data_IF_894006263338
#
_entry.id   IF_894006263338
#
_cell.length_a   1.000
_cell.length_b   1.000
_cell.length_c   1.000
_cell.angle_alpha   90.00
_cell.angle_beta   90.00
_cell.angle_gamma   90.00
#
_symmetry.space_group_name_H-M   'P 1'
#
loop_
_entity.id
_entity.type
_entity.pdbx_description
1 polymer ?
#
# COMPACT_ATOMS: atom_id res chain seq x y z
N UNK A 1 6.20 -1.40 7.20
CA UNK A 1 5.51 -2.10 8.13
C UNK A 1 4.33 -0.92 8.67
N UNK A 2 3.31 -0.72 8.54
CA UNK A 2 2.09 0.37 8.85
C UNK A 2 0.71 -0.19 9.68
N UNK A 3 1.09 -0.19 10.88
CA UNK A 3 0.11 -0.89 12.13
C UNK A 3 -1.07 0.38 12.38
N UNK A 4 -1.36 1.28 11.42
CA UNK A 4 -2.07 2.16 11.46
C UNK A 4 -3.55 1.83 11.66
N UNK A 5 -4.41 1.85 12.33
CA UNK A 5 -5.78 1.66 12.79
C UNK A 5 -6.39 2.87 11.92
N UNK A 6 -6.01 3.87 11.48
CA UNK A 6 -6.65 4.89 10.73
C UNK A 6 -5.40 5.68 9.33
N UNK A 7 -6.27 4.99 8.16
CA UNK A 7 -5.57 6.20 6.96
C UNK A 7 -6.23 6.62 5.78
N UNK A 8 -5.85 7.56 5.94
CA UNK A 8 -6.81 8.68 4.88
C UNK A 8 -6.77 8.03 3.55
N UNK A 9 -4.97 8.20 3.13
CA UNK A 9 -5.04 7.32 1.61
C UNK A 9 -3.72 6.26 1.70
N UNK A 10 -2.92 6.54 2.92
CA UNK A 10 -2.04 5.34 2.67
C UNK A 10 -0.53 5.90 2.17
N UNK A 11 -0.25 6.90 1.43
CA UNK A 11 0.54 7.51 1.08
C UNK A 11 2.20 7.21 1.53
N UNK A 12 2.40 6.88 2.54
CA UNK A 12 3.74 6.16 2.74
C UNK A 12 3.85 4.29 2.39
N UNK A 13 2.39 3.93 2.13
CA UNK A 13 2.49 2.23 1.77
C UNK A 13 2.66 2.49 -0.01
N UNK A 14 2.32 3.50 -0.61
CA UNK A 14 2.62 3.84 -2.26
C UNK A 14 3.62 4.49 -2.64
N UNK A 15 3.90 4.97 -1.34
CA UNK A 15 5.99 5.69 -1.60
C UNK A 15 6.48 4.28 -1.61
N UNK A 16 6.51 3.47 -0.46
CA UNK A 16 7.29 2.48 -0.25
C UNK A 16 6.88 1.17 -1.48
N UNK A 17 5.80 1.29 -1.81
CA UNK A 17 5.88 0.81 -3.21
C UNK A 17 6.70 0.67 -4.20
N UNK A 18 6.63 2.30 -4.55
CA UNK A 18 7.31 2.79 -5.32
C UNK A 18 8.62 2.74 -5.41
N UNK A 19 9.28 3.07 -4.09
CA UNK A 19 10.92 2.34 -3.94
C UNK A 19 11.29 0.68 -4.15
N UNK A 20 10.05 0.25 -4.25
CA UNK A 20 10.69 -1.33 -4.54
C UNK A 20 10.34 -1.97 -2.86
N UNK A 21 9.76 -1.25 -2.07
CA UNK A 21 9.78 -1.63 -0.66
C UNK A 21 8.49 -2.38 -0.33
N UNK A 22 8.57 -3.71 0.43
CA UNK A 22 7.66 -4.71 0.18
C UNK A 22 6.69 -4.25 1.49
N UNK A 23 5.17 -4.13 1.45
CA UNK A 23 4.69 -3.54 3.09
C UNK A 23 3.85 -4.47 3.44
N UNK A 24 4.44 -4.46 4.94
CA UNK A 24 2.72 -5.06 5.68
C UNK A 24 2.08 -4.17 6.37
N UNK A 25 1.00 -4.01 6.33
CA UNK A 25 0.13 -2.92 7.05
C UNK A 25 -1.29 -3.38 7.30
N UNK A 26 -2.11 -2.77 8.49
CA UNK A 26 -3.04 -2.77 8.87
C UNK A 26 -4.15 -3.06 8.15
N UNK A 27 -5.32 -3.94 7.91
CA UNK A 27 -6.23 -4.66 7.33
C UNK A 27 -7.44 -3.17 8.17
N UNK A 28 -6.94 -2.16 7.58
CA UNK A 28 -7.85 -1.19 8.33
C UNK A 28 -8.13 -0.14 7.19
N UNK A 29 -9.11 0.26 6.99
CA UNK A 29 -9.62 1.88 5.91
C UNK A 29 -9.23 2.08 4.86
N UNK A 30 -8.20 2.93 4.29
CA UNK A 30 -7.57 2.75 2.94
C UNK A 30 -6.55 1.68 2.68
N UNK A 31 -5.32 1.13 3.87
CA UNK A 31 -4.64 0.33 3.52
C UNK A 31 -4.99 -0.96 2.66
N UNK A 32 -6.11 -1.60 2.49
CA UNK A 32 -6.43 -2.50 1.71
C UNK A 32 -6.31 -2.34 0.26
N UNK A 33 -7.10 -0.96 0.28
CA UNK A 33 -7.81 -0.59 -1.35
C UNK A 33 -6.39 -0.21 -1.92
N UNK A 34 -5.36 0.88 -1.18
CA UNK A 34 -3.94 1.44 -1.44
C UNK A 34 -3.18 -0.09 -1.79
N UNK A 35 -2.69 -0.61 -1.15
CA UNK A 35 -2.53 -1.74 -1.55
C UNK A 35 -2.74 -2.68 -2.80
N UNK A 36 -4.44 -3.29 -2.77
CA UNK A 36 -4.77 -3.79 -3.46
C UNK A 36 -4.07 -4.88 -4.26
N UNK A 37 -3.58 -5.63 -2.75
CA UNK A 37 -3.27 -6.98 -2.56
C UNK A 37 -1.81 -7.52 -3.11
N UNK A 38 -0.80 -6.32 -3.26
CA UNK A 38 0.37 -6.20 -2.97
C UNK A 38 1.11 -5.74 -2.22
N UNK A 39 0.87 -6.46 -0.90
CA UNK A 39 1.25 -6.46 0.17
C UNK A 39 0.78 -7.48 1.18
N UNK A 40 1.07 -7.48 2.23
CA UNK A 40 0.64 -8.35 3.91
C UNK A 40 -0.86 -7.52 4.66
N UNK A 41 -1.77 -7.61 4.63
CA UNK A 41 -2.65 -7.05 5.52
C UNK A 41 -2.63 -8.17 6.87
N UNK A 42 -2.74 -7.32 7.82
CA UNK A 42 -2.72 -8.06 9.39
C UNK A 42 -3.79 -7.14 9.67
N UNK A 43 -4.65 -7.78 10.98
CA UNK A 43 -5.53 -7.19 12.20
C UNK A 43 -4.89 -5.85 13.23
N UNK A 44 -5.50 -4.91 12.82
CA UNK A 44 -4.46 -3.42 14.09
C UNK A 44 -4.25 -4.48 15.25
N UNK A 45 -5.19 -5.44 15.66
CA UNK A 45 -5.13 -5.31 17.20
C UNK A 45 -4.74 -6.43 17.59
N UNK A 46 -3.59 -7.17 16.65
CA UNK A 46 -3.58 -8.65 16.95
C UNK A 46 -1.79 -8.60 16.99
N UNK A 47 -0.77 -8.01 18.34
CA UNK A 47 0.68 -8.26 17.97
C UNK A 47 1.08 -9.50 17.75
N UNK A 48 0.62 -10.40 17.98
CA UNK A 48 1.12 -11.96 17.65
C UNK A 48 1.07 -11.89 15.90
N UNK A 49 0.61 -11.68 15.52
CA UNK A 49 0.29 -11.19 14.26
C UNK A 49 1.28 -10.91 13.43
N UNK A 50 1.60 -9.15 13.78
CA UNK A 50 3.05 -8.51 13.87
C UNK A 50 4.26 -9.27 13.88
N UNK A 51 4.04 -9.74 15.23
CA UNK A 51 5.57 -10.06 15.98
C UNK A 51 5.95 -11.65 14.73
N UNK A 52 5.11 -12.32 14.37
CA UNK A 52 5.34 -13.26 13.28
C UNK A 52 5.67 -12.80 11.92
N UNK A 53 5.04 -11.82 11.40
CA UNK A 53 5.38 -11.58 10.25
C UNK A 53 6.77 -10.37 10.33
N UNK A 54 6.81 -9.92 11.49
CA UNK A 54 8.07 -9.46 11.37
C UNK A 54 9.54 -10.39 11.68
N UNK A 55 9.08 -11.80 12.36
CA UNK A 55 10.04 -12.88 12.29
C UNK A 55 10.08 -13.38 10.63
N UNK A 56 9.09 -13.51 10.12
CA UNK A 56 9.31 -13.86 8.64
C UNK A 56 10.01 -13.06 7.97
N UNK A 57 10.03 -11.76 8.03
CA UNK A 57 10.58 -10.56 7.35
C UNK A 57 12.50 -10.86 8.09
N UNK A 58 12.79 -11.21 8.42
CA UNK A 58 13.73 -11.52 8.95
C UNK A 58 14.18 -12.76 8.64
N UNK A 59 13.83 -13.89 8.25
CA UNK A 59 14.05 -15.08 7.38
C UNK A 59 14.15 -14.47 6.12
N UNK A 60 13.60 -13.90 5.09
CA UNK A 60 13.91 -13.47 3.94
C UNK A 60 13.10 -13.83 3.09
N UNK A 61 12.16 -14.73 2.97
CA UNK A 61 11.51 -14.85 1.68
C UNK A 61 9.96 -14.03 1.50
N UNK A 62 9.51 -14.31 2.44
CA UNK A 62 8.22 -12.91 2.57
C UNK A 62 9.27 -11.80 2.67
N UNK A 63 10.30 -11.22 2.50
CA UNK A 63 10.59 -10.18 2.09
C UNK A 63 11.29 -9.95 0.77
N UNK A 64 11.35 -10.94 0.29
CA UNK A 64 11.63 -11.05 -1.74
C UNK A 64 9.97 -10.96 -1.87
N UNK A 65 9.19 -11.85 -1.72
CA UNK A 65 7.85 -11.89 -2.02
C UNK A 65 7.28 -10.38 -2.16
N UNK A 66 7.31 -10.07 -1.07
CA UNK A 66 6.48 -8.53 -0.87
C UNK A 66 7.39 -8.03 -1.67
N UNK A 67 8.93 -7.50 -1.93
CA UNK A 67 8.96 -7.10 -2.64
C UNK A 67 8.81 -6.95 -3.82
N UNK A 68 8.98 -8.14 -4.78
CA UNK A 68 8.27 -8.67 -5.62
C UNK A 68 6.98 -7.78 -6.55
N UNK A 69 6.19 -8.49 -5.57
CA UNK A 69 4.79 -7.65 -5.34
C UNK A 69 4.88 -5.89 -5.54
N UNK A 70 5.78 -5.61 -4.64
CA UNK A 70 5.84 -3.74 -5.06
C UNK A 70 6.48 -3.76 -6.16
N UNK A 71 7.25 -4.38 -6.48
CA UNK A 71 8.13 -3.82 -7.89
C UNK A 71 6.75 -4.09 -8.61
N UNK A 72 5.88 -5.08 -9.01
CA UNK A 72 4.54 -5.24 -9.84
C UNK A 72 3.54 -4.28 -10.00
N UNK A 73 3.34 -3.61 -8.75
CA UNK A 73 2.48 -2.64 -8.69
C UNK A 73 3.40 -0.80 -9.01
N UNK A 74 4.78 -0.47 -9.35
CA UNK A 74 5.08 0.46 -9.84
C UNK A 74 4.32 1.05 -10.67
N UNK A 75 4.56 2.62 -10.90
CA UNK A 75 3.95 3.18 -11.35
C UNK A 75 2.49 3.30 -11.87
N UNK A 76 1.61 2.79 -10.81
CA UNK A 76 -0.09 2.65 -10.77
C UNK A 76 -0.02 4.26 -9.80
N UNK A 77 -0.57 4.98 -10.17
CA UNK A 77 -0.75 6.20 -9.06
C UNK A 77 0.14 7.76 -9.31
N UNK A 78 0.14 7.91 -10.54
CA UNK A 78 1.49 9.17 -10.60
C UNK A 78 0.28 10.09 -10.48
N UNK A 79 0.89 11.26 -10.16
CA UNK A 79 0.40 12.98 -9.61
C UNK A 79 -0.11 13.84 -11.24
N UNK A 80 0.38 13.54 -12.67
CA UNK A 80 -0.50 13.57 -13.53
C UNK A 80 -1.20 12.74 -13.98
N UNK A 81 -1.40 11.43 -13.65
CA UNK A 81 -2.79 11.15 -14.19
C UNK A 81 -3.91 11.49 -13.13
N UNK A 82 -3.72 11.73 -11.94
CA UNK A 82 -4.61 12.26 -11.25
C UNK A 82 -4.97 13.46 -11.36
N UNK A 83 -4.00 14.63 -11.89
CA UNK A 83 -4.40 15.98 -12.30
C UNK A 83 -5.00 15.51 -13.25
N UNK A 84 -4.77 14.37 -14.31
CA UNK A 84 -5.37 14.81 -15.80
C UNK A 84 -7.26 14.50 -15.50
N UNK A 85 -7.10 13.14 -15.08
CA UNK A 85 -8.62 12.37 -14.47
C UNK A 85 -9.41 14.14 -13.42
N UNK A 86 -8.83 14.92 -12.54
CA UNK A 86 -9.68 15.94 -12.11
C UNK A 86 -9.81 17.04 -13.15
N UNK A 87 -9.10 17.11 -14.11
CA UNK A 87 -9.42 18.44 -15.05
C UNK A 87 -10.73 17.74 -15.71
N UNK A 88 -10.47 16.19 -16.36
CA UNK A 88 -11.77 16.14 -16.78
C UNK A 88 -12.98 15.86 -16.14
N UNK A 89 -13.03 15.28 -15.03
CA UNK A 89 -14.09 15.95 -14.07
C UNK A 89 -14.64 17.15 -14.42
N UNK A 90 -13.70 18.24 -13.94
CA UNK A 90 -14.22 19.38 -14.29
C UNK A 90 -14.58 20.37 -15.39
N UNK A 91 -14.37 19.60 -16.24
CA UNK A 91 -14.90 20.02 -17.85
C UNK A 91 -16.12 19.48 -18.06
N UNK A 92 -16.57 18.33 -17.71
CA UNK A 92 -17.30 17.71 -18.32
C UNK A 92 -18.78 18.55 -16.49
N UNK A 93 -18.29 19.08 -15.76
CA UNK A 93 -19.37 19.20 -15.05
C UNK A 93 -19.67 21.04 -15.33
N UNK A 94 -18.72 21.66 -16.31
CA UNK A 94 -18.90 23.03 -16.87
C UNK A 94 -19.33 23.51 -18.38
N UNK A 95 -19.60 22.21 -18.91
CA UNK A 95 -20.26 21.63 -20.17
C UNK A 95 -21.61 21.20 -20.43
#
# INVERSE_FOLDING_TARGET
MLPSEYEGLGLPALEAMACGCGVVAADSTALPETLAGCGLLLPPHDPDAWADAMTALESGSLAEELRSMALGRRGLHGWREVAAAACECYLAATG
#
